data_IF_385670248285
#
_entry.id   IF_385670248285
#
_cell.length_a   1.000
_cell.length_b   1.000
_cell.length_c   1.000
_cell.angle_alpha   90.00
_cell.angle_beta   90.00
_cell.angle_gamma   90.00
#
_symmetry.space_group_name_H-M   'P 1'
#
loop_
_entity.id
_entity.type
_entity.pdbx_description
1 polymer ?
#
# COMPACT_ATOMS: atom_id res chain seq x y z
N UNK A 1 9.32 10.21 22.63
CA UNK A 1 8.60 8.83 21.76
C UNK A 1 8.85 9.13 20.34
N UNK A 2 8.26 8.24 19.41
CA UNK A 2 8.14 8.24 18.20
C UNK A 2 6.96 9.40 17.66
N UNK A 3 7.03 10.24 16.50
CA UNK A 3 6.14 10.52 15.78
C UNK A 3 4.69 9.85 15.31
N UNK A 4 3.58 9.57 15.62
CA UNK A 4 2.78 8.89 14.67
C UNK A 4 2.14 9.86 13.91
N UNK A 5 2.14 9.49 12.66
CA UNK A 5 1.26 9.84 11.28
C UNK A 5 0.03 9.50 10.83
N UNK A 6 0.14 8.66 11.18
CA UNK A 6 -1.17 7.24 11.11
C UNK A 6 -1.07 6.10 11.85
N UNK A 7 -2.43 6.12 12.54
CA UNK A 7 -2.60 5.23 13.25
C UNK A 7 -4.02 4.47 13.37
N UNK A 8 -4.06 3.72 12.40
CA UNK A 8 -5.47 2.86 12.18
C UNK A 8 -5.44 1.32 13.04
N UNK A 9 -6.38 1.28 13.84
CA UNK A 9 -6.62 0.13 14.58
C UNK A 9 -6.55 -0.94 13.63
N UNK A 10 -6.47 -2.30 13.61
CA UNK A 10 -7.12 -3.65 13.16
C UNK A 10 -8.25 -3.72 12.67
N UNK A 11 -9.28 -3.70 13.99
CA UNK A 11 -10.75 -3.41 13.07
C UNK A 11 -10.86 -1.99 12.47
N UNK A 12 -10.04 -1.17 12.65
CA UNK A 12 -10.50 -0.10 11.72
C UNK A 12 -10.13 -0.67 10.30
N UNK A 13 -8.83 -1.12 9.76
CA UNK A 13 -8.80 -1.56 9.13
C UNK A 13 -9.35 -2.52 8.29
N UNK A 14 -10.00 -3.73 8.90
CA UNK A 14 -10.83 -4.67 8.31
C UNK A 14 -12.47 -4.12 8.22
N UNK A 15 -12.82 -2.72 8.75
CA UNK A 15 -13.86 -2.27 7.87
C UNK A 15 -14.01 -1.43 6.77
N UNK A 16 -12.85 -1.01 6.78
CA UNK A 16 -12.39 -0.21 5.45
C UNK A 16 -12.11 -1.49 4.08
N UNK A 17 -11.44 -1.94 4.71
CA UNK A 17 -11.86 -3.61 3.47
C UNK A 17 -12.67 -4.13 3.09
N UNK A 18 -13.58 -4.35 4.33
CA UNK A 18 -15.12 -4.80 4.12
C UNK A 18 -15.93 -3.46 3.39
N UNK A 19 -15.84 -2.65 3.02
CA UNK A 19 -15.85 -1.75 2.07
C UNK A 19 -15.63 -2.04 0.82
N UNK A 20 -13.99 -2.04 0.59
CA UNK A 20 -13.21 -2.49 -0.29
C UNK A 20 -13.84 -3.55 -1.31
N UNK A 21 -14.70 -4.77 -0.32
CA UNK A 21 -14.67 -5.57 -1.27
C UNK A 21 -16.19 -5.74 -1.85
N UNK A 22 -17.07 -4.60 -1.64
CA UNK A 22 -18.01 -3.78 -2.52
C UNK A 22 -17.93 -3.34 -3.69
N UNK A 23 -16.56 -2.83 -3.74
CA UNK A 23 -16.05 -1.77 -4.79
C UNK A 23 -16.41 -2.50 -6.52
N UNK A 24 -16.70 -1.67 -7.58
CA UNK A 24 -16.40 -2.29 -8.78
C UNK A 24 -15.21 -1.94 -9.36
N UNK A 25 -14.42 -3.12 -9.10
CA UNK A 25 -12.35 -2.80 -9.26
C UNK A 25 -12.33 -2.62 -10.73
N UNK A 26 -12.77 -3.12 -11.24
CA UNK A 26 -12.85 -2.77 -13.71
C UNK A 26 -12.99 -1.16 -13.32
N UNK A 27 -13.99 -0.58 -12.86
CA UNK A 27 -14.64 0.70 -12.98
C UNK A 27 -12.95 1.34 -12.22
N UNK A 28 -12.61 1.40 -11.46
CA UNK A 28 -11.58 1.80 -10.64
C UNK A 28 -10.34 1.64 -11.40
N UNK A 29 -10.10 0.48 -12.29
CA UNK A 29 -8.96 0.30 -12.79
C UNK A 29 -8.80 0.75 -14.27
N UNK A 30 -10.43 1.31 -14.98
CA UNK A 30 -10.26 2.03 -16.14
C UNK A 30 -9.80 3.47 -15.93
N UNK A 31 -9.61 3.87 -14.53
CA UNK A 31 -9.49 4.85 -14.08
C UNK A 31 -10.67 6.00 -13.69
N UNK A 32 -9.28 7.36 -13.39
CA UNK A 32 -9.77 8.25 -12.77
C UNK A 32 -10.59 9.44 -13.81
N UNK A 33 -12.00 9.77 -13.83
CA UNK A 33 -12.13 10.72 -14.76
C UNK A 33 -11.86 12.11 -15.10
N UNK A 34 -11.16 12.54 -15.97
CA UNK A 34 -10.83 13.85 -16.57
C UNK A 34 -11.14 14.74 -15.60
N UNK A 35 -12.05 15.36 -16.34
CA UNK A 35 -13.75 16.25 -15.54
C UNK A 35 -14.08 16.21 -13.84
N UNK A 36 -13.68 17.12 -13.47
CA UNK A 36 -13.82 17.04 -11.83
C UNK A 36 -15.27 17.22 -11.23
N UNK A 37 -15.99 17.34 -11.62
CA UNK A 37 -17.35 17.24 -12.12
C UNK A 37 -17.87 15.68 -11.75
N UNK A 38 -17.02 14.91 -12.81
CA UNK A 38 -17.18 14.08 -13.30
C UNK A 38 -17.06 12.99 -12.28
N UNK A 39 -15.29 13.09 -11.71
CA UNK A 39 -14.63 12.81 -10.84
C UNK A 39 -15.35 12.79 -9.32
N UNK A 40 -15.85 13.69 -9.25
CA UNK A 40 -16.52 13.67 -7.43
C UNK A 40 -17.70 13.07 -8.51
N UNK A 41 -18.54 12.51 -8.75
CA UNK A 41 -19.54 12.07 -9.17
C UNK A 41 -19.25 10.50 -9.10
N UNK A 42 -18.06 10.20 -9.55
CA UNK A 42 -17.37 8.76 -9.71
C UNK A 42 -17.10 8.22 -8.13
N UNK A 43 -16.07 9.15 -7.48
CA UNK A 43 -15.75 8.54 -6.52
C UNK A 43 -17.19 8.67 -5.37
N UNK A 44 -18.18 9.69 -5.73
CA UNK A 44 -19.29 9.29 -4.74
C UNK A 44 -20.25 7.86 -4.77
N UNK A 45 -19.87 7.18 -6.16
CA UNK A 45 -20.53 5.56 -6.36
C UNK A 45 -19.62 4.80 -5.73
N UNK A 46 -18.27 5.21 -5.16
CA UNK A 46 -18.11 3.87 -3.98
C UNK A 46 -17.60 4.43 -2.75
N UNK A 47 -18.60 5.45 -2.39
CA UNK A 47 -18.90 6.07 -1.20
C UNK A 47 -17.73 7.15 -0.76
N UNK A 48 -16.91 7.64 -1.81
CA UNK A 48 -15.45 8.23 -1.79
C UNK A 48 -15.66 9.62 -1.81
N UNK A 49 -14.81 10.63 -1.08
CA UNK A 49 -14.86 11.91 -1.30
C UNK A 49 -13.32 12.37 -2.12
N UNK A 50 -13.60 12.86 -3.12
CA UNK A 50 -12.10 13.02 -3.65
C UNK A 50 -11.50 14.44 -2.88
N UNK A 51 -10.15 14.49 -2.65
CA UNK A 51 -9.11 15.66 -1.67
C UNK A 51 -8.77 16.10 -3.25
N UNK A 52 -7.67 15.68 -3.50
CA UNK A 52 -7.04 16.56 -4.85
C UNK A 52 -6.21 15.19 -5.64
N UNK A 53 -5.44 15.77 -6.95
CA UNK A 53 -4.70 15.11 -7.45
C UNK A 53 -3.16 15.02 -8.22
N UNK A 54 -2.35 14.49 -7.28
CA UNK A 54 -0.84 14.81 -7.45
C UNK A 54 -0.33 12.97 -7.05
N UNK A 55 0.49 13.12 -8.83
CA UNK A 55 0.76 11.43 -8.97
C UNK A 55 -0.28 10.50 -8.54
N UNK A 56 -1.43 10.63 -8.97
CA UNK A 56 -2.63 10.05 -8.41
C UNK A 56 -3.44 10.76 -7.94
N UNK A 57 -5.26 10.23 -7.79
CA UNK A 57 -6.50 10.68 -6.63
C UNK A 57 -6.07 10.48 -5.12
N UNK A 58 -6.10 11.50 -4.64
CA UNK A 58 -6.28 11.11 -2.56
C UNK A 58 -7.41 11.29 -2.74
N UNK A 59 -8.24 10.50 -1.79
CA UNK A 59 -9.75 10.53 -1.60
C UNK A 59 -9.76 9.95 -0.08
N UNK A 60 -10.94 10.35 0.64
CA UNK A 60 -11.64 10.31 2.00
C UNK A 60 -12.53 9.12 1.81
N UNK A 61 -13.13 7.61 2.15
CA UNK A 61 -13.86 7.03 2.62
C UNK A 61 -14.64 7.33 3.62
N UNK A 62 -15.51 7.07 3.46
CA UNK A 62 -17.04 7.28 4.51
C UNK A 62 -16.30 6.93 5.82
N UNK A 63 -15.36 5.67 6.10
CA UNK A 63 -14.95 5.94 7.61
C UNK A 63 -14.08 6.30 7.75
N UNK A 64 -13.42 7.39 7.36
CA UNK A 64 -12.51 8.70 7.05
C UNK A 64 -11.07 7.99 6.97
N UNK A 65 -10.95 7.04 6.38
CA UNK A 65 -10.02 6.80 6.06
C UNK A 65 -9.02 7.31 4.44
N UNK A 66 -7.60 7.09 4.04
CA UNK A 66 -7.43 7.98 3.32
C UNK A 66 -7.37 6.70 2.24
N UNK A 67 -7.34 7.06 0.94
CA UNK A 67 -6.76 6.51 0.16
C UNK A 67 -6.11 7.07 -1.03
N UNK A 68 -4.89 6.65 -1.37
CA UNK A 68 -4.23 7.08 -2.95
C UNK A 68 -4.56 6.01 -3.92
N UNK A 69 -4.79 6.30 -5.28
CA UNK A 69 -5.20 6.01 -6.12
C UNK A 69 -4.22 6.29 -7.40
N UNK A 70 -3.07 5.61 -7.31
CA UNK A 70 -2.29 5.43 -8.01
C UNK A 70 -2.26 5.31 -9.72
N UNK A 71 -2.16 6.60 -10.59
CA UNK A 71 -2.32 6.90 -12.10
C UNK A 71 -1.73 8.07 -12.11
N UNK A 72 -1.15 7.93 -13.21
CA UNK A 72 -0.09 8.80 -14.06
C UNK A 72 -0.87 10.23 -14.32
N UNK A 73 -2.13 10.23 -14.41
CA UNK A 73 -2.70 11.54 -15.20
C UNK A 73 -4.09 11.43 -15.08
N UNK A 74 -5.48 12.08 -14.55
CA UNK A 74 -6.40 12.11 -14.91
C UNK A 74 -6.45 11.49 -16.23
N UNK A 75 -7.78 10.63 -16.13
CA UNK A 75 -8.06 9.92 -17.47
C UNK A 75 -7.65 8.49 -17.95
N UNK A 76 -6.16 8.07 -17.29
CA UNK A 76 -5.38 7.35 -17.06
C UNK A 76 -5.36 6.20 -15.98
N UNK A 77 -5.22 4.50 -16.76
CA UNK A 77 -5.44 3.70 -16.02
C UNK A 77 -5.32 3.86 -14.39
N UNK A 78 -5.72 3.31 -13.39
CA UNK A 78 -5.58 3.43 -11.75
C UNK A 78 -4.81 2.11 -11.98
N UNK A 79 -3.54 1.71 -11.48
CA UNK A 79 -2.72 0.70 -11.25
C UNK A 79 -2.72 0.11 -9.71
N UNK A 80 -3.17 0.83 -9.06
CA UNK A 80 -2.91 0.38 -7.67
C UNK A 80 -3.67 1.81 -6.96
N UNK A 81 -4.36 1.02 -5.91
CA UNK A 81 -4.71 1.83 -4.63
C UNK A 81 -4.59 1.39 -3.35
N UNK A 82 -4.11 2.70 -2.76
CA UNK A 82 -3.29 2.31 -1.27
C UNK A 82 -3.82 3.22 -0.18
N UNK A 83 -4.12 2.56 0.86
CA UNK A 83 -3.87 3.10 2.15
C UNK A 83 -3.54 2.74 3.25
N UNK A 84 -2.64 4.20 3.70
CA UNK A 84 -1.71 4.09 4.32
C UNK A 84 -2.28 3.59 6.36
N UNK A 85 -2.20 2.44 6.48
CA UNK A 85 -2.48 1.77 8.16
C UNK A 85 -1.84 2.13 9.24
N UNK A 86 -0.86 2.23 9.30
CA UNK A 86 -0.58 2.81 10.12
C UNK A 86 1.50 3.29 9.88
N UNK A 87 2.08 4.60 10.27
CA UNK A 87 2.97 5.35 10.17
C UNK A 87 4.15 5.71 11.18
N UNK A 88 4.79 5.67 11.67
CA UNK A 88 5.69 6.39 12.66
C UNK A 88 7.50 6.53 12.30
N UNK A 89 7.69 8.15 12.85
CA UNK A 89 9.34 8.13 12.69
C UNK A 89 9.72 8.90 14.30
N UNK A 90 11.03 8.02 14.13
CA UNK A 90 12.16 8.19 15.40
C UNK A 90 12.18 9.99 15.33
N UNK A 91 12.51 10.26 16.31
CA UNK A 91 12.96 11.64 16.39
C UNK A 91 14.42 11.67 16.12
N UNK A 92 15.33 10.61 16.61
CA UNK A 92 16.42 10.70 16.33
C UNK A 92 16.99 8.72 16.28
N UNK A 93 18.29 8.83 16.37
CA UNK A 93 18.60 7.17 16.18
C UNK A 93 18.63 6.87 17.81
N UNK A 94 18.27 7.08 18.36
CA UNK A 94 18.18 6.02 19.84
C UNK A 94 16.69 5.70 19.56
N UNK A 95 15.88 5.93 18.81
CA UNK A 95 14.54 5.87 18.97
C UNK A 95 13.99 4.70 17.97
N UNK A 96 15.23 4.17 16.83
CA UNK A 96 15.15 3.59 15.75
C UNK A 96 14.84 2.25 16.52
N UNK A 97 15.23 1.41 17.21
CA UNK A 97 14.70 0.58 18.21
C UNK A 97 13.28 0.07 18.59
N UNK A 98 12.98 1.07 19.11
CA UNK A 98 11.38 1.56 19.51
C UNK A 98 10.74 1.18 18.09
N UNK A 99 10.97 2.16 16.94
CA UNK A 99 10.33 2.46 15.99
C UNK A 99 10.04 0.71 15.53
N UNK A 100 11.64 -0.16 15.10
CA UNK A 100 11.25 -1.13 14.70
C UNK A 100 10.43 -1.93 15.58
N UNK A 101 10.47 -2.34 17.05
CA UNK A 101 9.29 -2.80 17.99
C UNK A 101 8.27 -2.27 17.58
N UNK A 102 7.53 -1.49 17.56
CA UNK A 102 6.29 -0.99 17.23
C UNK A 102 5.70 -1.26 16.15
N UNK A 103 6.33 -1.09 15.36
CA UNK A 103 6.37 -1.91 13.25
C UNK A 103 6.41 -3.12 13.75
N UNK A 104 6.89 -4.03 14.03
CA UNK A 104 6.48 -5.42 14.13
C UNK A 104 5.52 -5.85 15.32
N UNK A 105 4.86 -4.99 16.24
CA UNK A 105 3.80 -5.30 16.53
C UNK A 105 2.22 -5.18 16.41
N UNK A 106 2.86 -4.05 14.94
CA UNK A 106 1.53 -3.59 14.73
C UNK A 106 1.07 -4.17 13.44
N UNK A 107 2.48 -4.83 12.96
CA UNK A 107 2.32 -5.83 11.30
C UNK A 107 1.28 -6.84 12.06
N UNK A 108 2.14 -7.33 13.35
CA UNK A 108 1.36 -9.06 13.45
C UNK A 108 0.12 -8.85 14.38
N UNK A 109 -0.31 -7.51 14.64
CA UNK A 109 -2.15 -7.30 14.83
C UNK A 109 -2.55 -6.91 13.73
N UNK A 110 -2.43 -6.10 12.81
CA UNK A 110 -2.87 -6.41 11.30
C UNK A 110 -2.82 -7.32 10.48
N UNK A 111 -1.91 -8.29 10.51
CA UNK A 111 -2.00 -9.10 9.52
C UNK A 111 -2.87 -10.43 10.24
N UNK A 112 -3.00 -10.43 11.57
CA UNK A 112 -3.78 -11.30 12.27
C UNK A 112 -5.44 -10.85 12.02
N UNK A 113 -5.77 -9.85 11.94
CA UNK A 113 -7.40 -9.41 11.71
C UNK A 113 -7.48 -9.85 10.43
N UNK A 114 -6.24 -9.05 9.48
CA UNK A 114 -6.60 -9.35 7.69
C UNK A 114 -6.94 -10.84 7.55
N UNK A 115 -6.19 -12.03 8.20
CA UNK A 115 -6.25 -13.43 7.95
C UNK A 115 -7.59 -13.84 9.09
N UNK A 116 -8.10 -13.29 9.93
CA UNK A 116 -9.94 -13.18 10.37
C UNK A 116 -10.68 -12.90 9.41
N UNK A 117 -10.05 -12.04 8.20
CA UNK A 117 -11.38 -11.66 7.11
C UNK A 117 -11.17 -12.67 5.92
N UNK A 118 -9.74 -12.50 5.98
CA UNK A 118 -9.57 -13.19 4.03
C UNK A 118 -8.83 -14.23 4.16
N UNK A 119 -8.66 -15.44 5.24
CA UNK A 119 -8.20 -16.10 5.52
C UNK A 119 -6.69 -16.29 5.31
N UNK A 120 -5.66 -17.21 5.30
CA UNK A 120 -4.35 -17.31 5.11
C UNK A 120 -3.90 -16.43 3.67
N UNK A 121 -2.50 -15.81 3.88
CA UNK A 121 -1.90 -15.02 2.97
C UNK A 121 -1.98 -16.07 1.66
N UNK A 122 -1.92 -16.28 0.60
CA UNK A 122 -1.41 -16.94 -0.43
C UNK A 122 0.32 -17.10 -0.33
N UNK A 123 1.23 -15.60 0.30
CA UNK A 123 2.77 -15.66 0.23
C UNK A 123 2.53 -14.50 1.34
N UNK A 124 3.10 -14.76 1.92
CA UNK A 124 4.22 -13.87 3.60
C UNK A 124 5.44 -14.36 4.12
N UNK A 125 6.19 -13.01 3.94
CA UNK A 125 7.64 -12.81 4.19
C UNK A 125 8.44 -11.92 4.24
N UNK A 126 9.80 -11.79 4.32
CA UNK A 126 10.25 -10.82 4.59
C UNK A 126 11.22 -10.33 2.90
N UNK A 127 11.89 -9.53 2.90
CA UNK A 127 12.57 -8.92 2.19
C UNK A 127 13.60 -9.92 1.31
N UNK A 128 14.46 -10.72 2.00
CA UNK A 128 15.51 -11.84 2.22
C UNK A 128 14.88 -13.09 1.34
N UNK A 129 13.49 -13.52 1.64
CA UNK A 129 12.81 -14.57 1.29
C UNK A 129 13.26 -15.27 -0.19
N UNK A 130 13.39 -16.25 0.03
CA UNK A 130 14.27 -16.80 -1.43
C UNK A 130 13.15 -17.30 -2.45
N UNK A 131 11.75 -17.22 -2.04
CA UNK A 131 10.19 -17.91 -2.75
C UNK A 131 9.59 -16.45 -2.76
N UNK A 132 10.03 -14.90 -2.54
CA UNK A 132 9.66 -13.61 -3.06
C UNK A 132 8.81 -13.79 -3.86
N UNK A 133 7.47 -13.55 -4.33
CA UNK A 133 6.26 -13.58 -5.26
C UNK A 133 6.87 -12.28 -6.10
N UNK A 134 6.62 -12.90 -7.36
CA UNK A 134 6.11 -11.89 -8.49
C UNK A 134 5.32 -11.16 -8.42
N UNK A 135 5.27 -9.24 -8.25
CA UNK A 135 3.74 -8.87 -8.24
C UNK A 135 3.71 -7.90 -9.54
N UNK A 136 2.48 -8.57 -9.58
CA UNK A 136 2.42 -7.78 -11.35
C UNK A 136 2.69 -5.97 -11.19
N UNK A 137 3.14 -5.51 -12.17
CA UNK A 137 3.18 -4.03 -12.04
C UNK A 137 4.11 -3.44 -11.43
N UNK A 138 5.25 -4.47 -10.84
CA UNK A 138 6.21 -3.79 -9.82
C UNK A 138 7.62 -4.18 -10.82
N UNK A 139 8.05 -2.76 -11.53
CA UNK A 139 9.26 -3.38 -11.82
C UNK A 139 10.27 -3.23 -11.09
N UNK A 140 11.67 -2.17 -11.25
CA UNK A 140 12.62 -2.92 -10.76
C UNK A 140 12.65 -2.89 -9.32
N UNK A 141 12.06 -1.88 -8.67
CA UNK A 141 11.49 -1.39 -6.96
C UNK A 141 11.42 -3.00 -6.25
N UNK A 142 11.06 -4.12 -6.84
CA UNK A 142 11.40 -5.67 -6.38
C UNK A 142 12.27 -6.32 -7.11
N UNK A 143 13.14 -5.96 -7.68
CA UNK A 143 14.60 -7.21 -7.74
C UNK A 143 15.02 -7.58 -7.02
N UNK A 144 15.19 -8.74 -7.25
CA UNK A 144 16.07 -9.30 -5.79
C UNK A 144 17.34 -8.48 -5.25
N UNK A 145 17.92 -7.67 -6.58
CA UNK A 145 18.96 -6.90 -5.89
C UNK A 145 18.47 -5.80 -5.34
N UNK A 146 17.62 -5.21 -5.75
CA UNK A 146 17.07 -4.30 -5.01
C UNK A 146 16.37 -3.93 -3.74
N UNK A 147 15.90 -5.58 -3.62
CA UNK A 147 15.33 -5.96 -1.99
C UNK A 147 16.32 -5.57 -1.31
N UNK A 148 17.22 -6.62 -1.81
CA UNK A 148 18.63 -7.44 -0.80
C UNK A 148 19.25 -5.95 -0.17
N UNK A 149 19.70 -4.55 -0.97
CA UNK A 149 20.19 -3.28 -1.08
C UNK A 149 19.43 -2.61 -0.23
N UNK A 150 17.85 -2.47 -0.21
CA UNK A 150 16.98 -1.62 0.81
C UNK A 150 16.37 -2.47 1.59
N UNK A 151 16.48 -3.53 1.68
CA UNK A 151 15.61 -4.46 2.74
C UNK A 151 14.16 -3.85 2.30
N UNK A 152 13.80 -3.55 1.74
CA UNK A 152 12.06 -3.39 0.90
C UNK A 152 11.43 -3.97 -0.15
N UNK A 153 10.50 -4.69 0.32
CA UNK A 153 9.43 -4.48 1.66
C UNK A 153 10.05 -5.23 3.12
N UNK A 154 10.49 -4.63 3.92
CA UNK A 154 10.86 -5.28 5.69
C UNK A 154 9.91 -6.45 5.92
N UNK A 155 8.50 -6.52 5.35
CA UNK A 155 7.75 -7.60 5.49
C UNK A 155 6.56 -7.60 4.50
N UNK A 156 6.01 -8.43 4.35
CA UNK A 156 4.87 -8.62 2.97
C UNK A 156 4.02 -9.31 3.05
N UNK A 157 2.99 -9.43 2.99
CA UNK A 157 1.98 -11.08 2.95
C UNK A 157 1.16 -10.13 1.68
N UNK A 158 0.35 -11.40 0.68
CA UNK A 158 -0.27 -11.20 -0.14
C UNK A 158 -1.89 -12.08 -0.47
N UNK A 159 -2.63 -11.96 -0.98
CA UNK A 159 -3.91 -12.37 -1.69
C UNK A 159 -3.99 -12.62 -2.30
N UNK A 160 -4.15 -13.31 -3.29
CA UNK A 160 -4.49 -13.65 -4.70
C UNK A 160 -5.77 -14.61 -4.35
N UNK A 161 -6.99 -13.91 -5.07
CA UNK A 161 -8.16 -14.82 -5.60
C UNK A 161 -8.32 -15.20 -6.85
N UNK A 162 -9.45 -16.33 -6.57
CA UNK A 162 -9.19 -16.56 -8.05
C UNK A 162 -11.00 -16.35 -8.92
N UNK A 163 -11.21 -15.57 -7.85
CA UNK A 163 -12.50 -14.16 -8.85
C UNK A 163 -11.62 -13.23 -9.63
N UNK A 164 -12.45 -13.39 -11.34
CA UNK A 164 -11.93 -12.79 -11.78
C UNK A 164 -12.32 -11.59 -11.51
N UNK A 165 -11.47 -10.60 -11.89
CA UNK A 165 -11.18 -8.90 -11.65
C UNK A 165 -11.16 -8.42 -10.22
N UNK A 166 -11.03 -9.73 -9.09
CA UNK A 166 -10.61 -9.20 -8.14
C UNK A 166 -9.21 -8.90 -7.53
N UNK A 167 -9.54 -7.94 -7.25
CA UNK A 167 -7.84 -7.25 -6.68
C UNK A 167 -6.57 -8.26 -6.04
N UNK A 168 -5.51 -7.99 -6.42
CA UNK A 168 -4.33 -8.62 -5.87
C UNK A 168 -3.91 -7.48 -4.68
N UNK A 169 -4.63 -8.32 -3.43
CA UNK A 169 -4.11 -6.98 -1.82
C UNK A 169 -2.85 -7.38 -1.20
N UNK A 170 -2.60 -6.42 -0.84
CA UNK A 170 -1.05 -6.79 -0.31
C UNK A 170 -1.13 -5.94 1.24
N UNK A 171 -0.42 -6.45 2.09
CA UNK A 171 0.24 -5.16 3.49
C UNK A 171 1.21 -5.43 3.13
N UNK A 172 2.12 -4.44 3.56
CA UNK A 172 3.61 -4.09 3.20
C UNK A 172 3.60 -3.43 4.17
N UNK A 173 5.32 -3.58 5.40
CA UNK A 173 5.66 -2.91 6.23
C UNK A 173 7.14 -2.17 5.15
N UNK A 174 7.55 -1.00 4.92
CA UNK A 174 8.87 -0.27 5.08
C UNK A 174 9.77 -0.15 6.05
N UNK A 175 10.10 -0.05 5.96
CA UNK A 175 11.40 0.90 7.32
C UNK A 175 12.78 0.91 6.89
N UNK A 176 12.59 1.97 7.09
CA UNK A 176 14.11 3.00 6.43
C UNK A 176 14.77 3.44 7.75
N UNK A 177 15.99 2.55 7.89
CA UNK A 177 17.20 2.92 9.19
C UNK A 177 18.26 3.12 8.66
N UNK A 178 18.40 3.83 7.32
CA UNK A 178 19.86 4.00 6.89
C UNK A 178 20.79 2.72 6.32
N UNK A 179 21.86 2.93 6.73
CA UNK A 179 22.89 2.05 6.31
C UNK A 179 23.43 1.67 7.83
N UNK A 180 24.40 0.78 7.86
CA UNK A 180 24.93 0.40 9.30
C UNK A 180 26.67 1.54 9.60
N UNK A 181 27.02 2.18 8.04
CA UNK A 181 27.69 3.06 7.87
C UNK A 181 27.20 4.78 8.45
N UNK A 182 25.99 4.62 7.57
CA UNK A 182 25.16 5.70 7.88
C UNK A 182 23.66 5.59 8.37
N UNK A 183 23.53 5.47 9.74
CA UNK A 183 22.66 5.15 10.15
C UNK A 183 21.51 6.27 10.30
N UNK A 184 19.91 6.43 9.07
CA UNK A 184 19.45 7.23 9.25
C UNK A 184 18.38 7.45 10.52
N UNK A 185 17.40 8.11 10.32
CA UNK A 185 16.14 8.21 11.45
C UNK A 185 15.08 7.09 10.69
N UNK A 186 14.56 6.63 12.24
CA UNK A 186 13.63 5.27 11.39
C UNK A 186 12.25 6.13 11.02
N UNK A 187 11.68 5.77 9.77
CA UNK A 187 10.50 5.85 9.59
C UNK A 187 10.03 4.62 8.95
N UNK A 188 9.24 3.98 9.66
CA UNK A 188 8.71 2.88 9.23
C UNK A 188 6.55 3.31 9.00
N UNK A 189 6.63 2.24 8.23
CA UNK A 189 5.36 2.32 7.09
C UNK A 189 4.56 0.88 7.47
N UNK A 190 2.91 0.77 7.82
CA UNK A 190 2.34 -0.10 7.30
C UNK A 190 1.08 0.12 6.33
N UNK A 191 1.13 -0.11 4.82
CA UNK A 191 -0.03 0.03 4.28
C UNK A 191 -0.53 -1.17 3.70
N UNK A 192 -1.78 -1.00 3.06
CA UNK A 192 -2.31 -2.11 2.48
C UNK A 192 -2.63 -1.33 1.51
N UNK A 193 -2.36 -2.36 0.48
CA UNK A 193 -2.74 -1.75 -1.08
C UNK A 193 -3.34 -3.12 -1.68
N UNK A 194 -4.52 -2.57 -2.70
CA UNK A 194 -5.04 -3.24 -3.74
C UNK A 194 -4.98 -2.93 -5.31
N UNK A 195 -4.04 -3.83 -6.10
CA UNK A 195 -3.62 -4.10 -7.24
C UNK A 195 -4.84 -4.73 -8.25
N UNK A 196 -4.29 -3.48 -9.59
CA UNK A 196 -4.67 -3.99 -10.92
C UNK A 196 -4.47 -5.56 -10.76
N UNK A 197 -4.68 -7.10 -11.40
CA UNK A 197 -4.02 -7.75 -11.16
C UNK A 197 -4.00 -8.17 -12.80
N UNK A 198 -4.34 -7.21 -13.79
CA UNK A 198 -4.00 -7.44 -14.61
C UNK A 198 -3.35 -5.88 -15.50
N UNK A 199 -2.52 -5.33 -14.39
CA UNK A 199 -1.56 -4.29 -14.35
C UNK A 199 -0.12 -4.44 -15.11
N UNK A 200 -0.22 -4.54 -16.47
CA UNK A 200 1.38 -4.80 -16.88
C UNK A 200 1.98 -3.84 -17.02
N UNK A 201 3.78 -4.34 -16.62
CA UNK A 201 4.26 -3.02 -16.25
C UNK A 201 4.48 -1.81 -17.44
N UNK A 202 3.94 -0.57 -16.95
CA UNK A 202 4.10 0.31 -17.85
C UNK A 202 5.58 0.80 -17.87
N UNK A 203 6.45 0.46 -18.49
CA UNK A 203 8.18 0.71 -18.39
C UNK A 203 8.03 2.54 -18.65
N UNK A 204 8.20 3.04 -17.76
CA UNK A 204 8.53 4.44 -18.25
C UNK A 204 9.81 4.63 -18.42
N UNK A 205 9.80 5.26 -19.78
CA UNK A 205 10.68 5.38 -20.56
C UNK A 205 11.75 6.32 -19.02
N UNK A 206 13.15 5.73 -18.92
CA UNK A 206 14.01 6.10 -18.70
C UNK A 206 14.64 7.66 -19.22
N UNK A 207 14.05 8.54 -17.82
CA UNK A 207 14.58 10.00 -18.58
C UNK A 207 16.22 10.22 -18.40
N UNK A 208 16.55 10.29 -19.28
CA UNK A 208 18.25 10.01 -19.59
C UNK A 208 18.28 11.60 -19.16
N UNK A 209 18.65 12.13 -18.32
CA UNK A 209 19.07 13.27 -17.50
C UNK A 209 20.72 13.25 -18.39
#
# INVERSE_FOLDING_TARGET
>A
MPALTADRTPDQLVAELEQLVGVDWPTVWRGVPEDVGKRAHWCAGFGWRPLWFEAGLRVRTALDGRLFLASAAPGRPVTRVEHAVWAARARDVDENRRVAELAAARWDAHLTALRGLMGNPTWHGTWDAPDFPELPGRGTWYSPAWRLEHRDPHRLAVWRFRTPGAPLIELKTTLGLGSEAAPAVADARIALSCHDPQAREVREPLRQA
#
